data_IF_195332435425
#
_entry.id   IF_195332435425
#
_cell.length_a   1.000
_cell.length_b   1.000
_cell.length_c   1.000
_cell.angle_alpha   90.00
_cell.angle_beta   90.00
_cell.angle_gamma   90.00
#
_symmetry.space_group_name_H-M   'P 1'
#
loop_
_entity.id
_entity.type
_entity.pdbx_description
1 polymer ?
#
# COMPACT_ATOMS: atom_id res chain seq x y z
N UNK A 1 0.33 12.40 -5.35
CA UNK A 1 -0.43 11.45 -4.09
C UNK A 1 0.21 11.31 -3.18
N UNK A 2 1.41 11.61 -2.46
CA UNK A 2 1.88 11.74 -1.20
C UNK A 2 1.11 12.99 -0.43
N UNK A 3 1.17 14.40 -1.53
CA UNK A 3 0.65 15.28 -0.71
C UNK A 3 -0.79 15.75 -0.59
N UNK A 4 -1.73 14.57 -1.01
CA UNK A 4 -2.89 14.25 -0.76
C UNK A 4 -3.15 13.53 0.40
N UNK A 5 -2.22 12.78 0.80
CA UNK A 5 -2.58 12.15 2.37
C UNK A 5 -3.26 13.17 3.41
N UNK A 6 -4.00 12.70 4.41
CA UNK A 6 -4.43 13.35 5.11
C UNK A 6 -4.46 12.16 6.27
N UNK A 7 -4.59 13.08 7.85
CA UNK A 7 -4.21 12.26 9.28
C UNK A 7 -5.53 11.50 9.28
N UNK A 8 -5.03 10.17 9.85
CA UNK A 8 -5.85 8.76 9.96
C UNK A 8 -6.25 8.01 9.22
N UNK A 9 -5.67 8.30 7.81
CA UNK A 9 -5.79 7.63 6.67
C UNK A 9 -5.64 6.16 6.84
N UNK A 10 -6.28 5.17 5.49
CA UNK A 10 -5.89 4.01 5.72
C UNK A 10 -5.18 3.66 3.59
N UNK A 11 -4.07 4.00 3.74
CA UNK A 11 -2.99 3.63 2.61
C UNK A 11 -2.70 2.75 2.13
N UNK A 12 -3.47 1.85 1.18
CA UNK A 12 -2.32 0.61 0.40
C UNK A 12 -1.79 0.97 -0.80
N UNK A 13 -0.59 0.94 -0.60
CA UNK A 13 0.88 0.89 -1.76
C UNK A 13 0.83 -0.40 -2.58
N UNK A 14 0.56 -0.22 -3.83
CA UNK A 14 0.86 -1.53 -4.84
C UNK A 14 2.21 -1.31 -4.86
N UNK A 15 2.56 -2.76 -5.15
CA UNK A 15 4.03 -3.22 -5.42
C UNK A 15 4.98 -1.48 -4.54
N UNK A 16 4.89 -2.02 -3.55
CA UNK A 16 5.80 -1.20 -2.26
C UNK A 16 7.44 -1.46 -2.18
N UNK A 17 8.11 -2.41 -2.92
CA UNK A 17 9.34 -2.18 -3.21
C UNK A 17 9.56 -2.19 -1.99
N UNK A 18 10.93 -1.47 -0.91
CA UNK A 18 12.05 -1.56 -0.03
C UNK A 18 11.09 -0.59 0.77
N UNK A 19 9.96 0.03 0.80
CA UNK A 19 9.08 0.92 1.50
C UNK A 19 8.64 2.10 1.40
N UNK A 20 9.94 2.91 0.74
CA UNK A 20 10.58 3.83 0.76
C UNK A 20 9.27 4.92 1.05
N UNK A 21 8.38 4.67 -0.23
CA UNK A 21 7.23 5.54 -0.29
C UNK A 21 5.58 5.44 0.85
N UNK A 22 6.38 3.91 1.22
CA UNK A 22 5.24 3.21 2.19
C UNK A 22 5.67 4.25 3.60
N UNK A 23 6.87 4.48 3.94
CA UNK A 23 7.48 5.33 4.89
C UNK A 23 7.13 6.65 4.79
N UNK A 24 7.06 7.30 3.51
CA UNK A 24 6.82 8.71 3.55
C UNK A 24 5.14 8.60 4.14
N UNK A 25 4.46 7.86 3.39
CA UNK A 25 3.15 8.15 3.32
C UNK A 25 2.81 7.55 5.11
N UNK A 26 3.50 6.77 5.37
CA UNK A 26 2.94 6.97 7.12
C UNK A 26 3.44 8.09 8.02
N UNK A 27 4.40 8.55 7.62
CA UNK A 27 4.22 10.15 8.39
C UNK A 27 3.18 11.04 7.96
N UNK A 28 2.88 11.09 7.18
CA UNK A 28 1.96 11.80 6.50
C UNK A 28 0.25 11.20 7.08
N UNK A 29 -0.26 9.89 7.68
CA UNK A 29 -1.27 9.78 7.88
C UNK A 29 -1.03 9.59 9.47
N UNK A 30 0.13 9.52 9.91
CA UNK A 30 0.16 9.82 11.63
C UNK A 30 -0.33 8.75 12.25
N UNK A 31 -0.03 8.74 13.75
CA UNK A 31 -0.50 7.25 14.19
C UNK A 31 -1.60 6.69 14.34
N UNK A 32 -2.84 7.63 14.07
CA UNK A 32 -4.19 7.05 13.81
C UNK A 32 -4.38 6.52 12.53
N UNK A 33 -3.60 6.82 11.34
CA UNK A 33 -3.61 6.42 10.02
C UNK A 33 -2.99 5.25 9.96
N UNK A 34 -2.71 4.13 8.87
CA UNK A 34 -2.17 2.85 8.29
C UNK A 34 -1.58 2.77 7.02
N UNK A 35 -0.66 1.88 6.91
CA UNK A 35 0.06 2.03 5.25
C UNK A 35 0.15 0.89 5.69
N UNK A 36 -0.35 -0.33 4.04
CA UNK A 36 0.00 -1.34 3.99
C UNK A 36 0.30 -1.14 2.34
N UNK A 37 1.66 -1.95 2.66
CA UNK A 37 2.29 -2.05 1.43
C UNK A 37 2.22 -3.28 0.68
N UNK A 38 2.15 -3.84 -0.34
CA UNK A 38 1.74 -4.97 -1.21
C UNK A 38 3.37 -5.31 -2.25
N UNK A 39 3.52 -6.11 -1.79
CA UNK A 39 4.42 -6.93 -2.84
C UNK A 39 4.55 -8.07 -2.84
N UNK A 40 4.78 -8.69 -4.87
CA UNK A 40 5.34 -9.83 -5.04
C UNK A 40 6.21 -10.31 -4.99
N UNK A 41 7.40 -9.98 -4.44
CA UNK A 41 8.15 -10.37 -4.17
C UNK A 41 8.58 -10.73 -2.38
N UNK A 42 8.73 -12.27 -2.54
CA UNK A 42 9.26 -12.12 -0.82
C UNK A 42 10.58 -11.44 -0.65
N UNK A 43 11.24 -11.77 -1.38
CA UNK A 43 12.98 -10.90 -0.90
C UNK A 43 12.31 -9.16 -0.45
N UNK A 44 11.29 -8.04 -1.14
CA UNK A 44 11.29 -7.36 -0.93
C UNK A 44 10.39 -7.09 0.10
N UNK A 45 9.29 -7.98 0.58
CA UNK A 45 8.90 -7.90 1.59
C UNK A 45 9.29 -7.74 3.02
N UNK A 46 10.46 -8.53 2.68
CA UNK A 46 11.08 -8.81 3.78
C UNK A 46 12.27 -7.84 4.21
N UNK A 47 12.86 -7.07 3.08
CA UNK A 47 13.69 -5.84 3.04
C UNK A 47 12.66 -4.83 3.99
N UNK A 48 11.70 -4.54 3.29
CA UNK A 48 10.84 -3.70 4.03
C UNK A 48 10.35 -3.68 4.95
N UNK A 49 10.26 -4.95 5.56
CA UNK A 49 9.49 -5.03 7.13
C UNK A 49 11.11 -4.84 7.87
N UNK A 50 12.32 -4.96 7.53
CA UNK A 50 13.86 -4.79 8.23
C UNK A 50 13.83 -3.58 7.92
N UNK A 51 13.27 -2.51 6.94
CA UNK A 51 13.55 -0.98 6.90
C UNK A 51 13.00 -0.43 8.19
N UNK A 52 11.23 -0.66 8.15
CA UNK A 52 10.12 -0.50 9.05
C UNK A 52 10.72 -0.34 10.26
N UNK A 53 11.21 -2.09 10.72
CA UNK A 53 12.08 -1.76 11.88
C UNK A 53 12.77 -0.56 12.54
N UNK A 54 13.74 -0.58 11.93
CA UNK A 54 15.20 0.22 11.72
C UNK A 54 14.77 1.88 11.93
N UNK A 55 13.69 1.77 10.60
CA UNK A 55 13.05 3.64 11.14
C UNK A 55 12.02 3.60 12.16
N UNK A 56 11.40 2.64 12.96
CA UNK A 56 11.15 2.69 14.03
C UNK A 56 8.93 3.07 13.41
N UNK A 57 9.17 2.34 12.24
CA UNK A 57 7.24 3.31 11.26
C UNK A 57 6.70 2.12 12.08
N UNK A 58 5.54 2.27 12.74
CA UNK A 58 5.13 1.48 13.51
C UNK A 58 3.78 1.08 12.92
N UNK A 59 3.23 1.91 12.42
CA UNK A 59 1.92 2.45 11.38
C UNK A 59 2.12 1.41 10.22
N UNK A 60 2.95 0.89 9.74
CA UNK A 60 3.33 0.07 8.29
C UNK A 60 2.99 -1.23 8.43
N UNK A 61 2.97 -1.93 7.70
CA UNK A 61 3.23 -3.47 7.50
C UNK A 61 2.63 -3.60 5.97
N UNK A 62 4.07 -4.60 5.64
CA UNK A 62 3.82 -5.13 4.49
C UNK A 62 3.59 -6.68 3.99
N UNK A 63 2.86 -7.12 2.89
CA UNK A 63 2.14 -7.97 2.82
C UNK A 63 2.61 -9.05 1.68
N UNK A 64 2.70 -9.68 1.56
CA UNK A 64 3.02 -10.62 0.08
C UNK A 64 1.99 -10.94 -0.67
N UNK A 65 1.58 -10.57 -2.00
CA UNK A 65 0.50 -10.95 -2.84
C UNK A 65 0.97 -9.82 -4.14
N UNK A 66 -0.26 -10.62 -4.65
CA UNK A 66 -0.59 -10.28 -6.45
C UNK A 66 -1.17 -9.44 -5.97
N UNK A 67 -1.14 -7.83 -7.24
CA UNK A 67 -1.79 -6.74 -6.99
C UNK A 67 -3.34 -6.72 -8.31
N UNK A 68 -3.44 -7.62 -8.58
CA UNK A 68 -4.54 -8.18 -9.14
C UNK A 68 -5.11 -8.95 -8.05
N UNK A 69 -4.75 -9.61 -6.81
CA UNK A 69 -5.92 -10.15 -6.08
C UNK A 69 -4.82 -9.60 -4.60
N UNK A 70 -5.38 -8.62 -4.03
CA UNK A 70 -4.68 -8.09 -2.74
C UNK A 70 -5.13 -8.23 -1.65
N UNK A 71 -4.50 -8.82 -0.59
CA UNK A 71 -4.66 -9.84 0.49
C UNK A 71 -4.82 -8.63 1.48
N UNK A 72 -5.82 -7.82 1.00
CA UNK A 72 -6.27 -6.76 2.16
C UNK A 72 -8.55 -6.92 2.00
N UNK A 73 -8.43 -6.53 3.57
CA UNK A 73 -10.09 -6.47 2.90
C UNK A 73 -10.89 -5.81 2.32
N UNK A 74 -12.04 -6.17 2.14
CA UNK A 74 -13.02 -5.36 1.48
C UNK A 74 -13.50 -3.95 2.12
N UNK A 75 -13.47 -2.68 0.93
CA UNK A 75 -14.14 -1.23 1.92
C UNK A 75 -13.48 -1.57 3.10
N UNK A 76 -11.48 -1.16 3.24
CA UNK A 76 -10.80 -1.02 4.36
C UNK A 76 -9.75 -0.12 3.72
N UNK A 77 -9.81 0.77 2.41
CA UNK A 77 -8.86 1.43 2.30
C UNK A 77 -9.42 2.82 2.20
N UNK A 78 -8.77 4.01 2.69
CA UNK A 78 -8.73 5.40 2.07
C UNK A 78 -8.33 5.70 0.86
N UNK A 79 -7.38 5.47 0.50
CA UNK A 79 -6.23 5.59 -0.42
C UNK A 79 -5.50 4.68 -1.19
N UNK A 80 -5.62 4.24 -2.38
CA UNK A 80 -4.64 3.35 -3.24
C UNK A 80 -3.47 4.35 -3.53
N UNK A 81 -2.43 3.93 -3.38
CA UNK A 81 -1.33 4.60 -4.28
C UNK A 81 0.02 3.47 -5.29
N UNK A 82 0.63 4.25 -6.24
CA UNK A 82 0.96 3.08 -7.29
C UNK A 82 2.24 3.62 -7.63
N UNK A 83 3.50 3.16 -7.91
CA UNK A 83 4.12 3.79 -8.56
C UNK A 83 4.78 3.28 -9.67
N UNK A 84 4.04 3.07 -10.85
CA UNK A 84 4.12 2.59 -11.96
C UNK A 84 4.25 0.98 -12.02
N UNK A 85 3.97 0.55 -11.02
CA UNK A 85 3.97 -1.20 -10.98
C UNK A 85 2.71 -2.01 -12.24
N UNK A 86 1.39 -0.92 -12.16
CA UNK A 86 0.36 -1.77 -12.97
C UNK A 86 0.72 -1.52 -14.55
N UNK A 87 1.47 -0.79 -15.11
CA UNK A 87 2.36 -0.91 -16.06
C UNK A 87 3.36 -2.39 -16.09
N UNK A 88 3.46 -3.18 -15.47
CA UNK A 88 4.15 -4.40 -15.21
C UNK A 88 2.94 -5.60 -15.63
N UNK A 89 1.97 -5.36 -15.37
CA UNK A 89 0.93 -6.63 -14.79
C UNK A 89 0.29 -6.89 -16.53
N UNK A 90 0.25 -8.35 -16.98
CA UNK A 90 -1.03 -8.39 -17.98
C UNK A 90 -2.07 -7.77 -17.92
N UNK A 91 -2.97 -8.04 -16.72
CA UNK A 91 -3.98 -7.99 -16.71
C UNK A 91 -4.86 -6.70 -15.80
N UNK A 92 -4.33 -5.36 -16.44
CA UNK A 92 -4.94 -4.15 -16.05
C UNK A 92 -6.15 -3.99 -15.36
N UNK A 93 -7.38 -4.83 -16.21
CA UNK A 93 -8.63 -4.46 -15.44
C UNK A 93 -8.90 -4.80 -14.14
N UNK A 94 -8.17 -6.16 -14.23
CA UNK A 94 -8.43 -6.96 -12.86
C UNK A 94 -7.98 -6.38 -11.83
N UNK A 95 -6.69 -5.80 -11.85
CA UNK A 95 -6.09 -4.64 -10.95
C UNK A 95 -6.70 -3.42 -10.65
N UNK A 96 -7.46 -2.90 -11.20
CA UNK A 96 -8.60 -1.52 -11.11
C UNK A 96 -9.80 -2.12 -10.09
N UNK A 97 -10.29 -3.77 -10.84
CA UNK A 97 -11.59 -4.50 -10.13
C UNK A 97 -11.10 -4.73 -8.53
N UNK A 98 -9.59 -5.20 -8.67
CA UNK A 98 -9.74 -5.18 -6.95
C UNK A 98 -9.15 -4.40 -5.91
N UNK A 99 -8.34 -3.14 -6.79
CA UNK A 99 -8.60 -1.95 -6.03
C UNK A 99 -9.85 -1.37 -5.86
N UNK A 100 -10.65 -1.52 -6.56
CA UNK A 100 -11.95 -0.76 -6.29
C UNK A 100 -13.04 -1.57 -5.50
N UNK A 101 -12.55 -3.06 -5.18
CA UNK A 101 -12.98 -3.78 -4.20
C UNK A 101 -12.44 -3.43 -2.68
N UNK A 102 -11.05 -2.95 -2.53
CA UNK A 102 -10.55 -2.58 -1.60
C UNK A 102 -10.69 -0.99 -0.85
N UNK A 103 -10.89 -0.54 -1.94
CA UNK A 103 -11.54 1.10 -1.41
C UNK A 103 -12.71 1.03 -0.48
N UNK A 104 -13.04 1.88 0.39
CA UNK A 104 -13.74 2.58 1.01
C UNK A 104 -14.91 3.35 0.02
N UNK A 105 -16.40 3.47 0.12
CA UNK A 105 -17.12 4.68 -1.13
C UNK A 105 -16.27 5.64 -0.31
N UNK A 106 -16.01 6.09 -1.63
CA UNK A 106 -15.40 7.56 -1.24
C UNK A 106 -14.10 7.77 -1.49
N UNK A 107 -13.67 6.72 -1.24
CA UNK A 107 -12.12 6.59 -1.51
C UNK A 107 -11.42 6.71 -2.87
N UNK A 108 -10.15 6.99 -3.04
CA UNK A 108 -8.98 7.45 -4.03
C UNK A 108 -7.70 6.63 -4.37
#
# INVERSE_FOLDING_TARGET
>A
ALASLRPGEVVVDLGAGAGSDCFLAADKVGDKGRVIGVDMTAEMVEKARQNAAKAGKKNVEFRLGEIEHLPVADASADVIISNCVINLVPDKAQVFRDTFRVLKPGGR
#
